data_IF_170323606860
#
_entry.id   IF_170323606860
#
_cell.length_a   1.000
_cell.length_b   1.000
_cell.length_c   1.000
_cell.angle_alpha   90.00
_cell.angle_beta   90.00
_cell.angle_gamma   90.00
#
_symmetry.space_group_name_H-M   'P 1'
#
loop_
_entity.id
_entity.type
_entity.pdbx_description
1 polymer ?
#
# COMPACT_ATOMS: atom_id res chain seq x y z
N UNK A 1 43.69 -22.70 -7.80
CA UNK A 1 42.06 -22.68 -7.31
C UNK A 1 41.71 -21.85 -7.09
N UNK A 2 41.23 -20.87 -7.93
CA UNK A 2 40.05 -20.85 -9.15
C UNK A 2 38.84 -20.86 -8.34
N UNK A 3 38.54 -19.35 -8.07
CA UNK A 3 36.97 -19.05 -7.93
C UNK A 3 36.54 -18.25 -8.70
N UNK A 4 36.69 -18.23 -9.93
CA UNK A 4 36.14 -17.66 -11.32
C UNK A 4 34.70 -17.87 -11.16
N UNK A 5 34.04 -17.10 -10.27
CA UNK A 5 32.53 -17.58 -10.24
C UNK A 5 31.82 -16.46 -10.62
N UNK A 6 32.07 -16.46 -11.83
CA UNK A 6 31.35 -15.35 -12.51
C UNK A 6 29.94 -15.32 -12.91
N UNK A 7 29.62 -14.16 -11.86
CA UNK A 7 28.07 -14.15 -11.69
C UNK A 7 27.80 -13.64 -12.67
N UNK A 8 26.99 -14.42 -13.90
CA UNK A 8 26.20 -14.21 -14.96
C UNK A 8 25.25 -12.98 -15.02
N UNK A 9 25.67 -11.63 -14.51
CA UNK A 9 24.31 -10.65 -14.78
C UNK A 9 23.91 -10.78 -15.92
N UNK A 10 22.74 -11.13 -16.27
CA UNK A 10 21.85 -11.24 -17.68
C UNK A 10 21.07 -9.98 -18.01
N UNK A 11 21.90 -8.56 -18.70
CA UNK A 11 20.95 -7.53 -18.82
C UNK A 11 19.62 -7.73 -18.98
N UNK A 12 19.17 -8.43 -19.63
CA UNK A 12 17.81 -8.36 -20.65
C UNK A 12 16.41 -8.97 -18.99
N UNK A 13 17.21 -9.50 -18.35
CA UNK A 13 15.83 -9.82 -17.23
C UNK A 13 15.82 -8.36 -16.47
N UNK A 14 16.80 -7.31 -15.98
CA UNK A 14 17.06 -6.51 -15.19
C UNK A 14 16.25 -5.15 -15.72
N UNK A 15 16.25 -5.26 -17.29
CA UNK A 15 14.92 -3.95 -17.87
C UNK A 15 14.07 -4.33 -17.54
N UNK A 16 13.41 -5.99 -17.83
CA UNK A 16 12.21 -6.45 -17.91
C UNK A 16 11.17 -6.08 -16.14
N UNK A 17 12.09 -6.21 -15.51
CA UNK A 17 11.55 -6.27 -14.22
C UNK A 17 11.23 -4.56 -14.02
N UNK A 18 12.14 -3.85 -14.43
CA UNK A 18 11.95 -2.14 -14.53
C UNK A 18 10.82 -1.63 -14.94
N UNK A 19 10.49 -2.22 -16.35
CA UNK A 19 9.34 -1.89 -17.33
C UNK A 19 7.77 -2.58 -16.41
N UNK A 20 8.26 -3.77 -16.00
CA UNK A 20 6.87 -4.16 -15.04
C UNK A 20 6.36 -3.24 -14.14
N UNK A 21 7.21 -2.79 -13.43
CA UNK A 21 6.86 -1.58 -12.24
C UNK A 21 6.39 -0.84 -12.75
N UNK A 22 6.56 -0.13 -14.15
CA UNK A 22 6.55 1.19 -14.56
C UNK A 22 5.34 0.75 -15.40
N UNK A 23 5.33 -0.21 -15.67
CA UNK A 23 3.61 -0.48 -16.43
C UNK A 23 2.72 -0.07 -15.28
N UNK A 24 2.67 -1.48 -14.34
CA UNK A 24 2.17 -1.49 -13.16
C UNK A 24 1.43 0.19 -12.46
N UNK A 25 2.38 1.10 -12.64
CA UNK A 25 2.22 2.20 -11.76
C UNK A 25 1.40 3.18 -13.30
N UNK A 26 1.70 2.94 -13.86
CA UNK A 26 0.75 3.70 -15.85
C UNK A 26 -0.29 2.50 -15.24
N UNK A 27 -1.21 1.69 -15.31
CA UNK A 27 -2.28 1.14 -15.27
C UNK A 27 -2.66 1.58 -13.77
N UNK A 28 -2.35 1.54 -12.91
CA UNK A 28 -2.76 2.02 -11.24
C UNK A 28 -3.15 3.87 -11.76
N UNK A 29 -2.06 4.51 -12.37
CA UNK A 29 -2.50 5.68 -12.61
C UNK A 29 -3.71 6.28 -13.61
N UNK A 30 -3.47 5.34 -15.27
CA UNK A 30 -4.92 5.71 -15.72
C UNK A 30 -6.17 5.14 -15.02
N UNK A 31 -6.25 3.78 -14.56
CA UNK A 31 -7.98 3.20 -13.60
C UNK A 31 -7.75 4.25 -12.68
N UNK A 32 -6.91 5.11 -11.63
CA UNK A 32 -7.34 6.17 -11.35
C UNK A 32 -8.31 7.45 -11.60
N UNK A 33 -7.37 7.98 -13.14
CA UNK A 33 -7.64 8.73 -13.80
C UNK A 33 -9.49 8.69 -14.16
N UNK A 34 -9.36 7.22 -14.76
CA UNK A 34 -10.90 6.85 -15.30
C UNK A 34 -11.76 6.55 -14.18
N UNK A 35 -11.37 6.31 -12.97
CA UNK A 35 -12.03 6.29 -11.92
C UNK A 35 -12.90 7.90 -11.44
N UNK A 36 -11.67 8.91 -11.38
CA UNK A 36 -12.13 9.66 -10.96
C UNK A 36 -13.53 10.59 -11.58
N UNK A 37 -13.77 10.60 -12.70
CA UNK A 37 -14.95 10.62 -13.13
C UNK A 37 -16.68 10.65 -13.09
N UNK A 38 -15.95 9.21 -13.19
CA UNK A 38 -17.12 8.34 -12.20
C UNK A 38 -17.53 8.16 -11.06
N UNK A 39 -16.44 8.26 -10.09
CA UNK A 39 -16.88 8.62 -8.94
C UNK A 39 -18.03 9.97 -8.68
N UNK A 40 -16.90 11.25 -9.20
CA UNK A 40 -17.22 12.71 -8.90
C UNK A 40 -19.11 12.39 -9.96
N UNK A 41 -19.33 11.71 -10.86
CA UNK A 41 -20.55 11.62 -11.55
C UNK A 41 -21.58 11.26 -10.62
N UNK A 42 -21.03 10.09 -10.02
CA UNK A 42 -22.08 9.53 -9.05
C UNK A 42 -22.39 10.19 -7.79
N UNK A 43 -21.36 11.12 -7.21
CA UNK A 43 -21.83 11.42 -5.58
C UNK A 43 -21.38 13.17 -5.70
N UNK A 44 -20.94 12.94 -7.08
CA UNK A 44 -20.85 14.83 -6.99
C UNK A 44 -20.16 15.40 -6.40
N UNK A 45 -19.38 16.77 -6.75
CA UNK A 45 -17.74 17.48 -6.27
C UNK A 45 -17.62 17.51 -4.90
N UNK A 46 -18.56 17.76 -3.90
CA UNK A 46 -18.60 17.98 -2.61
C UNK A 46 -18.54 16.73 -1.83
N UNK A 47 -18.76 16.01 -2.12
CA UNK A 47 -18.92 14.21 -1.77
C UNK A 47 -17.29 13.73 -2.03
N UNK A 48 -17.03 13.83 -3.11
CA UNK A 48 -15.72 13.45 -3.40
C UNK A 48 -14.66 14.31 -2.97
N UNK A 49 -14.65 15.49 -2.43
CA UNK A 49 -13.41 16.40 -1.63
C UNK A 49 -13.86 15.33 -0.08
N UNK A 50 -14.75 15.10 0.59
CA UNK A 50 -14.75 14.05 1.64
C UNK A 50 -14.10 12.68 1.74
N UNK A 51 -14.57 12.33 0.49
CA UNK A 51 -13.92 11.02 -0.28
C UNK A 51 -12.00 10.96 -0.68
N UNK A 52 -11.45 12.34 -1.24
CA UNK A 52 -10.38 12.51 -1.08
C UNK A 52 -9.85 12.82 0.17
N UNK A 53 -10.54 13.55 1.54
CA UNK A 53 -10.31 13.38 2.53
C UNK A 53 -9.88 12.14 3.84
N UNK A 54 -11.14 11.52 3.11
CA UNK A 54 -10.63 9.92 3.55
C UNK A 54 -9.43 9.19 3.12
N UNK A 55 -9.54 9.31 1.53
CA UNK A 55 -8.54 8.77 1.07
C UNK A 55 -6.56 9.49 1.47
N UNK A 56 -6.57 10.52 1.76
CA UNK A 56 -5.49 11.23 2.18
C UNK A 56 -5.08 10.87 4.13
N UNK A 57 -6.14 10.33 4.62
CA UNK A 57 -6.14 9.46 6.04
C UNK A 57 -5.84 8.33 6.01
N UNK A 58 -5.79 7.24 4.66
CA UNK A 58 -5.43 6.53 4.38
C UNK A 58 -4.19 5.99 3.64
N UNK A 59 -3.46 7.31 2.97
CA UNK A 59 -2.34 7.60 2.71
C UNK A 59 -1.18 7.48 3.84
N UNK A 60 -1.38 7.94 4.95
CA UNK A 60 -0.90 7.96 5.87
C UNK A 60 -0.34 6.80 6.80
N UNK A 61 -1.35 5.94 6.73
CA UNK A 61 -1.35 4.83 7.10
C UNK A 61 -0.18 3.70 5.89
N UNK A 62 -0.31 3.98 4.83
CA UNK A 62 0.60 3.18 3.75
C UNK A 62 2.40 3.74 4.03
N UNK A 63 2.12 4.94 4.49
CA UNK A 63 3.68 5.75 5.04
C UNK A 63 4.10 4.53 5.73
N UNK A 64 2.99 4.16 7.39
CA UNK A 64 3.90 3.52 8.47
C UNK A 64 4.73 2.47 7.78
N UNK A 65 3.88 1.55 6.76
CA UNK A 65 5.07 0.72 5.83
C UNK A 65 6.02 0.95 6.00
N UNK A 66 6.76 2.29 6.05
CA UNK A 66 8.02 2.31 6.06
C UNK A 66 9.54 1.47 4.72
N UNK A 67 8.45 1.10 3.75
CA UNK A 67 8.92 0.25 2.60
C UNK A 67 9.60 -1.34 3.30
N UNK A 68 8.64 -1.62 4.54
CA UNK A 68 8.92 -3.11 5.24
C UNK A 68 8.66 -4.51 4.02
N UNK A 69 7.37 -3.49 2.81
CA UNK A 69 7.06 -4.66 1.88
C UNK A 69 8.54 -5.13 0.94
N UNK A 70 9.35 -3.82 0.37
CA UNK A 70 10.36 -4.31 -0.18
C UNK A 70 11.37 -4.71 0.51
N UNK A 71 12.28 -4.33 1.79
CA UNK A 71 12.85 -5.12 2.76
C UNK A 71 12.54 -6.70 2.82
N UNK A 72 11.54 -7.21 2.89
CA UNK A 72 10.81 -8.28 2.96
C UNK A 72 10.86 -9.11 1.56
N UNK A 73 10.55 -8.29 0.32
CA UNK A 73 10.77 -8.55 -0.75
C UNK A 73 12.74 -9.45 -1.08
N UNK A 74 13.35 -8.59 -0.67
CA UNK A 74 14.66 -8.46 -0.94
C UNK A 74 15.66 -9.46 0.07
N UNK A 75 15.08 -9.62 1.59
CA UNK A 75 15.59 -10.58 2.40
C UNK A 75 14.98 -12.12 1.73
N UNK A 76 13.71 -11.55 1.84
CA UNK A 76 13.24 -13.47 1.05
C UNK A 76 13.87 -13.74 -0.07
N UNK A 77 14.28 -13.09 -1.69
CA UNK A 77 14.87 -13.39 -2.33
C UNK A 77 16.15 -13.80 -2.55
N UNK A 78 16.89 -13.17 -1.31
CA UNK A 78 18.29 -13.13 -0.81
C UNK A 78 18.38 -15.31 -0.02
N UNK A 79 17.34 -15.29 1.01
CA UNK A 79 17.05 -16.47 1.75
C UNK A 79 16.52 -17.85 0.62
N UNK A 80 15.57 -17.18 -0.34
CA UNK A 80 14.89 -17.97 -1.20
C UNK A 80 16.62 -18.54 -2.17
N UNK A 81 17.61 -17.82 -2.66
CA UNK A 81 18.34 -18.64 -3.63
C UNK A 81 19.48 -19.20 -2.98
N UNK A 82 19.70 -18.99 -1.65
CA UNK A 82 20.07 -20.01 -0.84
C UNK A 82 20.12 -21.21 -0.64
N UNK A 83 18.97 -21.57 -1.09
CA UNK A 83 17.85 -23.05 -0.26
C UNK A 83 17.97 -22.88 0.94
N UNK A 84 17.88 -21.76 1.72
CA UNK A 84 17.15 -21.54 3.49
C UNK A 84 15.61 -21.20 3.70
N UNK A 85 14.83 -22.34 3.61
CA UNK A 85 13.82 -21.96 4.00
C UNK A 85 13.78 -22.26 5.48
N UNK A 86 14.19 -21.83 6.46
CA UNK A 86 14.19 -21.63 7.78
C UNK A 86 14.50 -20.31 7.55
N UNK A 87 15.66 -19.16 7.10
CA UNK A 87 15.82 -18.02 7.05
C UNK A 87 14.55 -17.49 6.48
N UNK A 88 14.02 -17.82 4.89
CA UNK A 88 13.01 -17.64 4.42
C UNK A 88 11.32 -17.64 5.39
N UNK A 89 11.29 -18.71 6.02
CA UNK A 89 9.99 -18.42 6.99
C UNK A 89 9.83 -17.76 8.20
N UNK A 90 11.08 -17.21 8.46
CA UNK A 90 11.68 -16.25 9.41
C UNK A 90 11.75 -14.75 9.37
N UNK A 91 11.57 -14.38 7.98
CA UNK A 91 11.70 -13.22 6.96
C UNK A 91 9.87 -13.19 6.92
N UNK A 92 9.68 -14.11 6.40
CA UNK A 92 7.87 -13.71 6.08
C UNK A 92 6.82 -13.61 8.03
N UNK A 93 7.14 -14.37 9.11
CA UNK A 93 6.91 -14.50 9.81
C UNK A 93 7.03 -12.97 10.78
N UNK A 94 8.26 -12.54 10.38
CA UNK A 94 8.78 -11.06 11.34
C UNK A 94 7.95 -10.21 10.55
N UNK A 95 7.97 -10.07 9.14
CA UNK A 95 6.87 -9.04 8.58
C UNK A 95 5.74 -9.47 8.68
N UNK A 96 5.31 -10.17 8.96
CA UNK A 96 3.76 -10.46 8.95
C UNK A 96 3.44 -9.88 10.63
N UNK A 97 4.06 -10.19 11.33
CA UNK A 97 4.08 -9.92 13.25
C UNK A 97 3.80 -8.36 12.55
N UNK A 98 5.28 -7.59 12.20
CA UNK A 98 5.09 -5.94 12.40
C UNK A 98 3.63 -5.49 11.27
N UNK A 99 3.60 -5.60 10.48
CA UNK A 99 2.52 -5.60 9.73
C UNK A 99 1.13 -5.60 10.45
N UNK A 100 1.02 -6.56 11.40
CA UNK A 100 -0.28 -6.76 11.68
C UNK A 100 -0.08 -6.03 13.04
N UNK A 101 1.15 -5.60 13.91
CA UNK A 101 1.13 -4.73 14.60
C UNK A 101 0.70 -3.29 14.08
N UNK A 102 1.13 -3.51 13.09
CA UNK A 102 1.51 -1.48 12.96
C UNK A 102 -0.33 -1.45 11.57
N UNK A 103 -0.96 -2.60 11.91
CA UNK A 103 -2.46 -2.28 11.38
C UNK A 103 -3.31 -2.19 12.34
N UNK A 104 -2.92 -3.04 13.28
CA UNK A 104 -4.03 -2.75 15.01
C UNK A 104 -3.71 -1.73 14.98
N UNK A 105 -2.06 -0.57 15.24
CA UNK A 105 -2.43 0.45 15.49
C UNK A 105 -2.61 1.53 15.04
N UNK A 106 -2.56 1.46 13.39
CA UNK A 106 -2.94 1.91 12.38
C UNK A 106 -4.75 2.55 12.90
N UNK A 107 -5.46 0.97 12.89
CA UNK A 107 -6.62 0.89 13.33
C UNK A 107 -7.55 1.73 14.36
N UNK A 108 -6.45 1.22 15.54
CA UNK A 108 -6.83 2.01 16.84
C UNK A 108 -6.56 3.69 16.71
N UNK A 109 -5.71 4.30 16.05
CA UNK A 109 -5.51 5.65 16.08
C UNK A 109 -7.10 5.64 15.03
N UNK A 110 -7.30 5.16 14.00
CA UNK A 110 -8.18 5.93 13.42
C UNK A 110 -10.04 5.57 14.08
N UNK A 111 -9.80 4.57 14.93
CA UNK A 111 -11.03 4.61 15.53
C UNK A 111 -10.92 6.24 17.17
N UNK A 112 -10.15 6.30 17.31
CA UNK A 112 -9.76 7.11 18.37
C UNK A 112 -9.90 8.80 17.71
N UNK A 113 -9.14 8.81 16.55
CA UNK A 113 -9.38 10.42 15.61
C UNK A 113 -10.67 10.27 15.57
N UNK A 114 -11.61 9.09 14.78
CA UNK A 114 -12.54 9.27 14.20
C UNK A 114 -14.23 10.35 15.24
N UNK A 115 -13.71 10.01 16.27
CA UNK A 115 -14.43 11.00 17.02
C UNK A 115 -13.96 12.65 16.97
N UNK A 116 -13.19 12.68 17.00
CA UNK A 116 -12.41 14.16 16.67
C UNK A 116 -12.66 14.59 15.48
N UNK A 117 -12.50 13.81 13.94
CA UNK A 117 -12.86 13.83 13.08
C UNK A 117 -14.43 14.35 13.00
N UNK A 118 -14.77 13.56 12.93
CA UNK A 118 -16.79 14.18 13.33
C UNK A 118 -16.81 15.28 13.31
N UNK A 119 -16.29 15.62 14.80
CA UNK A 119 -16.53 16.81 15.40
C UNK A 119 -15.76 18.12 14.70
N UNK A 120 -14.88 18.35 13.57
CA UNK A 120 -14.16 18.73 13.11
C UNK A 120 -14.95 19.25 12.00
N UNK A 121 -15.18 18.46 11.35
CA UNK A 121 -16.15 18.23 9.68
C UNK A 121 -17.46 18.60 10.43
N UNK A 122 -18.05 18.38 11.16
CA UNK A 122 -19.90 19.16 11.29
C UNK A 122 -20.09 18.92 10.26
N UNK A 123 -20.26 17.67 9.70
CA UNK A 123 -21.46 16.96 8.93
C UNK A 123 -22.84 16.91 8.96
N UNK A 124 -23.53 18.09 8.29
CA UNK A 124 -24.28 18.50 8.01
C UNK A 124 -25.61 17.39 8.53
N UNK A 125 -26.41 17.03 9.78
CA UNK A 125 -27.27 15.81 9.81
C UNK A 125 -28.38 15.73 8.57
N UNK A 126 -28.26 16.79 7.73
CA UNK A 126 -29.36 16.34 6.98
C UNK A 126 -29.71 15.61 5.54
N UNK A 127 -28.91 14.60 5.27
CA UNK A 127 -28.38 13.71 4.66
C UNK A 127 -28.63 12.09 4.88
N UNK A 128 -28.77 12.16 6.26
CA UNK A 128 -29.28 11.09 7.31
C UNK A 128 -30.77 10.02 6.84
N UNK A 129 -31.80 11.21 6.59
CA UNK A 129 -33.11 10.42 6.20
C UNK A 129 -33.66 10.14 4.77
N UNK A 130 -32.95 10.44 3.87
CA UNK A 130 -33.25 9.95 2.51
C UNK A 130 -33.06 8.24 2.27
N UNK A 131 -32.01 7.32 3.32
CA UNK A 131 -31.29 6.29 2.81
C UNK A 131 -32.10 4.93 4.14
N UNK A 132 -33.08 5.17 5.06
CA UNK A 132 -33.54 4.65 5.98
C UNK A 132 -35.42 4.32 5.53
#
# INVERSE_FOLDING_TARGET
MDTDNKINFQPKGLISSGVWNVSSLIVFAVVGFVTLPIVVGEIGAQDYGIYVLLLMIGGFVGLLDLGLGEATLKYLSQYYACNDIKGVNRVIGSTLTINAIAGILGCSVIIFCSSWIISIFKIDPEKTELIA
#
